data_IF_312248325068
#
_entry.id   IF_312248325068
#
_cell.length_a   1.000
_cell.length_b   1.000
_cell.length_c   1.000
_cell.angle_alpha   90.00
_cell.angle_beta   90.00
_cell.angle_gamma   90.00
#
_symmetry.space_group_name_H-M   'P 1'
#
loop_
_entity.id
_entity.type
_entity.pdbx_description
1 polymer ?
#
# COMPACT_ATOMS: atom_id res chain seq x y z
N UNK A 1 -3.28 -12.31 -6.16
CA UNK A 1 -3.96 -11.33 -5.78
C UNK A 1 -4.20 -10.45 -7.56
N UNK A 2 -4.92 -9.97 -7.60
CA UNK A 2 -5.57 -9.47 -8.90
C UNK A 2 -4.49 -8.11 -8.67
N UNK A 3 -3.88 -7.58 -9.99
CA UNK A 3 -3.09 -6.70 -10.40
C UNK A 3 -3.98 -5.26 -9.89
N UNK A 4 -3.46 -4.34 -9.34
CA UNK A 4 -4.27 -3.09 -8.89
C UNK A 4 -4.11 -2.46 -10.65
N UNK A 5 -5.64 -1.88 -10.92
CA UNK A 5 -5.35 -1.10 -11.97
C UNK A 5 -5.73 0.19 -11.47
N UNK A 6 -5.64 0.89 -12.88
CA UNK A 6 -5.12 2.47 -12.61
C UNK A 6 -6.69 3.50 -12.21
N UNK A 7 -7.89 2.66 -12.36
CA UNK A 7 -9.34 3.05 -12.31
C UNK A 7 -9.69 2.74 -10.23
N UNK A 8 -8.74 1.24 -10.23
CA UNK A 8 -8.99 1.60 -8.54
C UNK A 8 -8.08 2.35 -7.50
N UNK A 9 -6.56 2.55 -8.57
CA UNK A 9 -6.09 3.95 -8.11
C UNK A 9 -6.70 4.77 -7.92
N UNK A 10 -7.23 5.80 -8.57
CA UNK A 10 -8.04 6.63 -8.90
C UNK A 10 -9.48 6.71 -7.88
N UNK A 11 -9.81 5.17 -7.81
CA UNK A 11 -10.50 5.31 -6.44
C UNK A 11 -10.04 5.66 -5.09
N UNK A 12 -9.43 5.25 -5.16
CA UNK A 12 -8.21 4.65 -3.49
C UNK A 12 -8.26 6.47 -3.75
N UNK A 13 -7.35 7.03 -4.66
CA UNK A 13 -6.96 8.43 -4.16
C UNK A 13 -7.97 9.70 -3.73
N UNK A 14 -9.27 9.47 -4.99
CA UNK A 14 -10.30 9.97 -4.56
C UNK A 14 -11.03 10.09 -3.33
N UNK A 15 -11.09 8.83 -2.60
CA UNK A 15 -11.76 8.59 -1.64
C UNK A 15 -10.58 9.36 0.13
N UNK A 16 -9.81 9.74 -0.82
CA UNK A 16 -8.72 10.06 0.67
C UNK A 16 -8.78 11.99 -0.18
N UNK A 17 -9.39 12.49 -0.70
CA UNK A 17 -9.73 13.79 -1.31
C UNK A 17 -8.45 14.28 -1.84
N UNK A 18 -7.90 13.40 -2.46
CA UNK A 18 -6.27 13.57 -3.33
C UNK A 18 -6.81 13.48 -4.87
N UNK A 19 -6.62 14.58 -5.84
CA UNK A 19 -7.02 14.58 -7.15
C UNK A 19 -5.85 14.42 -8.03
N UNK A 20 -5.55 13.03 -8.98
CA UNK A 20 -4.42 13.10 -9.72
C UNK A 20 -5.03 13.49 -11.09
N UNK A 21 -4.01 13.42 -12.09
CA UNK A 21 -4.02 13.56 -13.02
C UNK A 21 -3.96 11.96 -13.46
N UNK A 22 -3.83 11.86 -14.89
CA UNK A 22 -3.98 10.11 -15.63
C UNK A 22 -2.15 10.36 -15.41
N UNK A 23 -1.61 11.26 -15.89
CA UNK A 23 -0.28 11.04 -15.93
C UNK A 23 0.14 11.09 -14.26
N UNK A 24 -0.08 11.38 -13.36
CA UNK A 24 0.28 11.13 -12.23
C UNK A 24 -0.43 9.30 -11.71
N UNK A 25 -0.84 9.19 -11.87
CA UNK A 25 -1.52 7.92 -11.67
C UNK A 25 -1.10 6.81 -12.52
N UNK A 26 -0.51 7.13 -13.61
CA UNK A 26 0.50 6.31 -14.04
C UNK A 26 1.59 6.25 -13.67
N UNK A 27 2.52 7.41 -13.47
CA UNK A 27 3.76 7.61 -12.61
C UNK A 27 3.87 6.90 -11.20
N UNK A 28 2.48 6.74 -10.27
CA UNK A 28 2.18 6.28 -8.91
C UNK A 28 2.11 4.60 -9.09
N UNK A 29 1.10 4.19 -10.22
CA UNK A 29 0.65 2.79 -9.98
C UNK A 29 2.14 1.80 -9.88
N UNK A 30 3.14 1.82 -10.53
CA UNK A 30 3.99 0.39 -11.04
C UNK A 30 4.76 0.74 -9.20
N UNK A 31 4.93 2.15 -8.22
CA UNK A 31 5.14 2.24 -7.13
C UNK A 31 4.08 1.77 -5.95
N UNK A 32 3.17 1.84 -6.05
CA UNK A 32 1.76 1.26 -5.27
C UNK A 32 1.95 -0.15 -5.47
N UNK A 33 2.18 -1.16 -6.50
CA UNK A 33 2.22 -1.76 -6.84
C UNK A 33 3.27 -3.07 -5.96
N UNK A 34 4.52 -2.25 -6.00
CA UNK A 34 5.76 -2.72 -5.52
C UNK A 34 5.27 -2.74 -4.11
N UNK A 35 4.93 -1.87 -3.75
CA UNK A 35 4.52 -1.40 -2.01
C UNK A 35 3.39 -2.43 -1.46
N UNK A 36 2.61 -2.91 -2.51
CA UNK A 36 1.69 -3.90 -1.99
C UNK A 36 2.49 -4.96 -2.11
N UNK A 37 3.27 -5.62 -3.32
CA UNK A 37 4.17 -7.20 -2.91
C UNK A 37 5.10 -6.99 -1.72
N UNK A 38 5.58 -6.00 -1.18
CA UNK A 38 6.46 -5.78 -0.14
C UNK A 38 5.53 -6.11 1.02
N UNK A 39 4.11 -5.62 1.16
CA UNK A 39 3.24 -5.84 2.16
C UNK A 39 2.66 -7.31 2.44
N UNK A 40 2.78 -7.92 1.33
CA UNK A 40 2.25 -9.36 1.06
C UNK A 40 3.33 -10.35 1.57
N UNK A 41 4.66 -9.75 1.59
CA UNK A 41 5.75 -10.52 1.94
C UNK A 41 5.58 -10.19 3.59
N UNK A 42 5.19 -9.75 3.91
CA UNK A 42 4.80 -9.57 5.60
C UNK A 42 4.22 -10.01 6.09
N UNK A 43 3.06 -10.78 5.55
CA UNK A 43 1.99 -11.44 5.57
C UNK A 43 2.41 -13.04 5.26
N UNK A 44 3.71 -13.41 5.34
CA UNK A 44 4.11 -14.37 5.41
C UNK A 44 5.12 -14.76 6.52
N UNK A 45 5.10 -13.33 7.38
CA UNK A 45 6.46 -13.69 8.20
C UNK A 45 5.47 -14.40 9.87
N UNK A 46 6.58 -15.48 10.22
CA UNK A 46 5.93 -16.43 11.01
C UNK A 46 5.65 -15.53 12.47
N UNK A 47 4.90 -14.41 12.76
CA UNK A 47 4.94 -13.57 13.51
C UNK A 47 3.89 -14.12 15.08
N UNK A 48 3.48 -15.91 15.13
CA UNK A 48 3.09 -16.65 16.00
C UNK A 48 2.13 -16.06 16.82
N UNK A 49 2.48 -15.55 18.16
CA UNK A 49 1.61 -15.16 18.92
C UNK A 49 2.25 -13.59 19.22
N UNK A 50 3.07 -13.25 18.86
CA UNK A 50 3.81 -12.14 18.93
C UNK A 50 2.05 -10.95 18.54
N UNK A 51 2.18 -9.92 20.02
CA UNK A 51 1.31 -8.87 20.04
C UNK A 51 2.45 -8.11 19.50
N UNK A 52 1.19 -6.83 18.97
CA UNK A 52 1.47 -5.55 18.36
C UNK A 52 1.80 -4.83 18.93
N UNK A 53 3.39 -4.49 18.51
CA UNK A 53 4.19 -2.95 19.33
C UNK A 53 3.20 -2.10 19.27
N UNK A 54 2.44 -1.13 20.37
CA UNK A 54 2.31 -0.37 20.30
C UNK A 54 2.63 0.97 20.74
N UNK A 55 3.97 0.97 21.19
CA UNK A 55 4.95 2.33 21.79
C UNK A 55 6.14 1.53 21.20
N UNK A 56 7.15 2.29 20.27
CA UNK A 56 8.74 2.25 20.16
C UNK A 56 8.96 3.45 20.81
N UNK A 57 10.04 2.89 22.11
CA UNK A 57 10.91 4.08 22.31
C UNK A 57 12.28 4.09 21.52
N UNK A 58 12.42 5.12 20.95
CA UNK A 58 13.68 5.44 20.05
C UNK A 58 14.43 5.94 20.99
N UNK A 59 15.60 5.69 21.54
CA UNK A 59 16.91 6.45 22.15
C UNK A 59 17.67 7.46 21.20
#
# INVERSE_FOLDING_TARGET
MEHLTIDALRTMARAQGIELSDEDLAAVLPLVQVGRRLMESLSALPLGDVEPCSQFRIF
#
